data_IF_126755040282
#
_entry.id   IF_126755040282
#
_cell.length_a   1.000
_cell.length_b   1.000
_cell.length_c   1.000
_cell.angle_alpha   90.00
_cell.angle_beta   90.00
_cell.angle_gamma   90.00
#
_symmetry.space_group_name_H-M   'P 1'
#
loop_
_entity.id
_entity.type
_entity.pdbx_description
1 polymer ?
#
# COMPACT_ATOMS: atom_id res chain seq x y z
N UNK A 1 -23.28 13.59 16.80
CA UNK A 1 -22.04 13.56 16.05
C UNK A 1 -21.01 12.98 17.15
N UNK A 2 -19.99 12.34 16.62
CA UNK A 2 -18.98 11.21 17.27
C UNK A 2 -17.99 12.80 17.21
N UNK A 3 -17.58 12.34 18.29
CA UNK A 3 -16.26 13.51 18.59
C UNK A 3 -14.79 12.77 17.67
N UNK A 4 -14.18 13.65 17.07
CA UNK A 4 -13.33 12.99 16.00
C UNK A 4 -12.24 11.88 17.18
N UNK A 5 -11.84 12.24 17.99
CA UNK A 5 -10.79 11.36 18.68
C UNK A 5 -11.62 9.79 18.58
N UNK A 6 -13.46 9.81 19.24
CA UNK A 6 -13.77 8.43 19.44
C UNK A 6 -13.76 7.31 17.96
N UNK A 7 -14.70 8.64 16.71
CA UNK A 7 -14.65 7.88 15.62
C UNK A 7 -12.96 7.18 15.50
N UNK A 8 -11.72 7.83 15.37
CA UNK A 8 -10.58 6.87 15.22
C UNK A 8 -10.29 5.71 16.17
N UNK A 9 -10.64 5.89 17.27
CA UNK A 9 -10.60 4.76 17.81
C UNK A 9 -11.13 3.36 17.31
N UNK A 10 -12.83 3.79 17.06
CA UNK A 10 -13.62 3.42 16.22
C UNK A 10 -13.08 2.36 14.99
N UNK A 11 -12.63 3.34 14.27
CA UNK A 11 -11.77 2.98 12.92
C UNK A 11 -10.36 2.06 13.10
N UNK A 12 -9.47 2.37 14.50
CA UNK A 12 -8.64 1.60 14.56
C UNK A 12 -9.34 0.05 14.91
N UNK A 13 -10.31 0.23 15.96
CA UNK A 13 -10.47 -1.15 16.40
C UNK A 13 -11.43 -1.97 14.99
N UNK A 14 -11.83 -1.62 13.82
CA UNK A 14 -12.32 -2.00 12.99
C UNK A 14 -11.18 -2.70 12.11
N UNK A 15 -10.51 -2.25 11.89
CA UNK A 15 -8.99 -2.62 10.85
C UNK A 15 -8.33 -3.13 12.01
N UNK A 16 -8.29 -3.65 13.21
CA UNK A 16 -6.92 -4.24 13.84
C UNK A 16 -7.94 -5.50 13.64
N UNK A 17 -9.62 -5.61 14.12
CA UNK A 17 -10.07 -6.57 13.95
C UNK A 17 -10.63 -7.31 12.33
N UNK A 18 -9.87 -6.81 11.51
CA UNK A 18 -10.72 -6.89 10.36
C UNK A 18 -12.22 -6.83 10.31
N UNK A 19 -13.04 -5.85 10.79
CA UNK A 19 -14.20 -5.86 10.45
C UNK A 19 -14.93 -4.75 9.55
N UNK A 20 -16.03 -4.53 9.11
CA UNK A 20 -16.62 -3.32 8.08
C UNK A 20 -16.26 -1.77 9.35
N UNK A 21 -15.67 -0.92 8.39
CA UNK A 21 -15.56 0.07 9.16
C UNK A 21 -16.95 1.36 9.63
N UNK A 22 -16.56 1.82 10.80
CA UNK A 22 -18.10 2.46 10.84
C UNK A 22 -18.37 3.75 9.73
N UNK A 23 -19.63 4.41 9.74
CA UNK A 23 -19.81 5.71 8.99
C UNK A 23 -18.75 6.39 9.29
N UNK A 24 -18.22 7.09 8.46
CA UNK A 24 -17.07 8.19 8.36
C UNK A 24 -17.84 9.33 8.69
N UNK A 25 -17.12 10.62 9.17
CA UNK A 25 -17.95 11.62 8.98
C UNK A 25 -17.81 12.29 7.81
N UNK A 26 -18.98 13.45 7.95
CA UNK A 26 -19.32 13.90 6.58
C UNK A 26 -18.23 15.00 6.35
N UNK A 27 -17.44 14.95 5.04
CA UNK A 27 -16.75 16.10 4.50
C UNK A 27 -15.26 16.29 5.23
N UNK A 28 -14.31 14.99 5.44
CA UNK A 28 -13.52 14.92 5.85
C UNK A 28 -12.28 14.70 4.54
N UNK A 29 -11.63 15.67 4.86
CA UNK A 29 -10.41 16.40 4.01
C UNK A 29 -9.11 15.64 3.66
N UNK A 30 -8.93 15.37 2.58
CA UNK A 30 -7.33 14.48 2.75
C UNK A 30 -6.33 15.63 3.25
N UNK A 31 -6.41 16.66 3.68
CA UNK A 31 -5.20 17.45 4.65
C UNK A 31 -6.12 16.72 6.01
N UNK A 32 -7.24 16.84 6.55
CA UNK A 32 -7.59 16.58 7.83
C UNK A 32 -7.01 14.98 7.70
N UNK A 33 -7.57 14.40 6.75
CA UNK A 33 -7.22 12.92 7.14
C UNK A 33 -5.21 12.54 6.74
N UNK A 34 -4.77 13.01 6.68
CA UNK A 34 -3.25 13.09 6.79
C UNK A 34 -2.52 13.49 8.03
N UNK A 35 -3.69 14.38 8.66
CA UNK A 35 -2.87 14.76 10.09
C UNK A 35 -3.40 14.09 11.17
N UNK A 36 -4.09 12.66 10.97
CA UNK A 36 -5.01 11.77 11.64
C UNK A 36 -4.55 10.64 11.46
N UNK A 37 -4.01 10.11 10.42
CA UNK A 37 -3.39 9.23 10.33
C UNK A 37 -1.92 8.67 10.98
N UNK A 38 -1.45 9.44 11.65
CA UNK A 38 -0.21 8.88 12.73
C UNK A 38 -1.29 8.54 14.17
N UNK A 39 -2.08 8.89 14.62
CA UNK A 39 -3.05 8.75 15.38
C UNK A 39 -3.56 7.55 15.30
N UNK A 40 -4.31 7.24 13.93
CA UNK A 40 -4.85 5.91 13.22
C UNK A 40 -3.89 4.92 13.59
N UNK A 41 -2.42 5.11 12.90
CA UNK A 41 -1.04 4.35 13.12
C UNK A 41 -1.07 3.80 13.97
N UNK A 42 -0.64 4.84 15.16
CA UNK A 42 -0.30 4.59 16.88
C UNK A 42 -1.11 3.60 17.39
N UNK A 43 -2.61 3.75 17.34
CA UNK A 43 -3.94 2.91 17.92
C UNK A 43 -4.04 1.65 17.34
N UNK A 44 -3.23 1.28 15.94
CA UNK A 44 -3.31 -0.03 15.54
C UNK A 44 -2.07 -0.99 15.96
N UNK A 45 -1.15 -0.13 15.28
CA UNK A 45 0.38 -0.85 15.49
C UNK A 45 1.25 -0.15 16.85
N UNK A 46 1.06 0.87 17.31
CA UNK A 46 2.47 1.82 17.93
C UNK A 46 2.82 2.83 17.78
N UNK A 47 3.48 3.65 17.89
CA UNK A 47 3.90 5.02 17.66
C UNK A 47 4.47 5.42 16.25
N UNK A 48 5.03 4.41 16.52
CA UNK A 48 6.29 4.06 14.94
C UNK A 48 5.73 3.24 13.80
N UNK A 49 5.76 3.89 12.86
CA UNK A 49 5.17 2.74 11.21
C UNK A 49 6.60 2.67 10.71
N UNK A 50 5.87 1.14 10.31
CA UNK A 50 7.39 0.04 9.46
C UNK A 50 7.50 0.87 8.30
N UNK A 51 7.14 2.41 7.74
CA UNK A 51 7.60 2.35 6.85
C UNK A 51 6.35 3.52 5.88
N UNK A 52 6.37 4.20 4.66
CA UNK A 52 5.17 4.63 3.69
C UNK A 52 5.06 3.63 2.82
N UNK A 53 3.30 3.93 2.24
CA UNK A 53 2.85 3.35 0.92
C UNK A 53 2.16 4.41 0.21
N UNK A 54 2.54 4.50 -1.13
CA UNK A 54 1.60 5.29 -2.15
C UNK A 54 0.57 4.43 -2.65
N UNK A 55 -0.50 5.39 -2.87
CA UNK A 55 -1.83 4.93 -3.25
C UNK A 55 -2.07 5.97 -4.39
N UNK A 56 -2.99 4.95 -5.39
CA UNK A 56 -4.09 6.04 -6.35
C UNK A 56 -2.88 6.66 -6.87
N UNK A 57 -1.48 5.78 -7.77
CA UNK A 57 -0.96 6.42 -8.00
C UNK A 57 -1.09 6.90 -9.73
N UNK A 58 -2.27 6.17 -10.26
CA UNK A 58 -2.57 6.05 -11.83
C UNK A 58 -3.70 7.61 -11.66
N UNK A 59 -3.21 8.38 -13.29
CA UNK A 59 -3.62 9.55 -13.41
C UNK A 59 -5.37 9.53 -13.87
N UNK A 60 -5.52 8.86 -14.14
CA UNK A 60 -7.30 8.69 -14.42
C UNK A 60 -8.30 8.07 -13.13
N UNK A 61 -7.22 6.97 -12.42
CA UNK A 61 -7.97 7.19 -10.85
C UNK A 61 -8.00 8.64 -10.26
N UNK A 62 -7.20 9.10 -9.84
CA UNK A 62 -7.13 10.26 -9.38
C UNK A 62 -7.80 11.64 -10.10
N UNK A 63 -8.08 11.54 -11.00
CA UNK A 63 -8.78 12.39 -11.91
C UNK A 63 -10.08 11.55 -11.39
N UNK A 64 -10.56 10.38 -11.42
CA UNK A 64 -11.99 9.84 -10.83
C UNK A 64 -12.44 10.14 -9.73
N UNK A 65 -11.35 10.15 -8.50
CA UNK A 65 -11.10 10.47 -7.42
C UNK A 65 -11.31 12.48 -6.83
N UNK A 66 -11.36 13.09 -7.99
CA UNK A 66 -11.00 14.40 -8.29
C UNK A 66 -9.83 15.19 -7.09
N UNK A 67 -9.03 14.21 -7.14
CA UNK A 67 -7.17 14.47 -6.55
C UNK A 67 -6.90 14.94 -7.97
N UNK A 68 -5.21 16.21 -7.63
CA UNK A 68 -4.51 16.34 -8.49
C UNK A 68 -3.16 15.81 -8.31
N UNK A 69 -2.85 14.99 -7.29
CA UNK A 69 -1.85 13.92 -6.95
C UNK A 69 -2.18 12.61 -6.04
N UNK A 70 -1.05 11.90 -5.78
CA UNK A 70 -1.22 10.42 -5.42
C UNK A 70 -2.03 10.61 -4.10
N UNK A 71 -2.27 9.83 -3.34
CA UNK A 71 -2.22 9.64 -1.90
C UNK A 71 -1.10 8.90 -1.15
N UNK A 72 -0.27 9.45 -0.10
CA UNK A 72 0.44 8.71 0.87
C UNK A 72 0.00 8.26 2.17
N UNK A 73 0.63 6.63 2.51
CA UNK A 73 -0.34 6.42 3.77
C UNK A 73 1.19 5.98 4.93
N UNK A 74 1.02 5.45 5.83
CA UNK A 74 1.85 4.80 6.74
C UNK A 74 1.79 2.79 6.62
N UNK A 75 2.84 2.05 6.59
CA UNK A 75 2.72 1.21 6.93
C UNK A 75 2.93 0.46 8.87
N UNK A 76 1.90 -0.25 8.71
CA UNK A 76 2.08 -0.58 10.34
C UNK A 76 2.67 -1.36 10.53
N UNK A 77 3.16 -1.54 11.95
CA UNK A 77 4.16 -2.33 12.46
C UNK A 77 3.44 -3.91 12.44
N UNK A 78 4.51 -4.64 12.11
CA UNK A 78 4.31 -5.89 11.80
C UNK A 78 3.45 -6.63 10.72
N UNK A 79 3.50 -5.61 9.56
CA UNK A 79 2.30 -5.99 8.67
C UNK A 79 3.12 -6.52 7.65
N UNK A 80 4.47 -6.65 7.48
CA UNK A 80 5.31 -7.41 6.30
C UNK A 80 4.91 -8.91 7.00
N UNK A 81 4.88 -9.74 5.89
CA UNK A 81 4.34 -11.06 6.46
C UNK A 81 5.07 -12.20 5.84
N UNK A 82 5.45 -13.25 5.77
CA UNK A 82 6.85 -14.01 5.28
C UNK A 82 6.02 -14.61 3.74
N UNK A 83 7.39 -14.54 2.69
CA UNK A 83 6.65 -15.24 1.58
C UNK A 83 5.81 -16.64 2.03
N UNK A 84 5.20 -17.53 1.05
CA UNK A 84 4.67 -18.26 0.91
C UNK A 84 3.33 -18.76 1.85
N UNK A 85 3.41 -17.40 2.36
CA UNK A 85 2.27 -16.66 4.05
C UNK A 85 0.86 -17.42 3.06
N UNK A 86 -0.03 -18.09 4.65
CA UNK A 86 -1.27 -18.12 4.14
C UNK A 86 -2.14 -17.62 5.21
N UNK A 87 -3.36 -16.71 3.98
CA UNK A 87 -3.38 -15.60 4.60
C UNK A 87 -5.52 -15.94 4.84
N UNK A 88 -6.12 -15.48 5.71
CA UNK A 88 -7.10 -15.70 5.60
C UNK A 88 -8.27 -14.44 4.59
N UNK A 89 -9.22 -15.43 3.59
CA UNK A 89 -9.74 -14.96 2.98
C UNK A 89 -10.89 -13.74 3.43
N UNK A 90 -10.79 -12.56 3.03
CA UNK A 90 -12.51 -10.92 3.12
C UNK A 90 -12.38 -10.85 2.10
N UNK A 91 -13.84 -10.94 1.81
CA UNK A 91 -13.94 -9.86 0.26
C UNK A 91 -13.77 -8.35 0.12
N UNK A 92 -13.76 -8.26 1.04
CA UNK A 92 -12.97 -6.78 0.94
C UNK A 92 -11.10 -6.01 0.70
N UNK A 93 -10.65 -7.47 0.60
CA UNK A 93 -9.41 -7.65 0.22
C UNK A 93 -8.91 -7.85 -1.26
N UNK A 94 -8.17 -6.68 -1.42
CA UNK A 94 -7.30 -6.36 -3.01
C UNK A 94 -6.10 -7.18 -2.87
N UNK A 95 -5.25 -7.52 -3.82
CA UNK A 95 -3.85 -7.49 -4.06
C UNK A 95 -3.40 -6.90 -5.23
N UNK A 96 -2.07 -6.25 -4.66
CA UNK A 96 -1.59 -4.87 -5.54
C UNK A 96 0.13 -5.50 -5.66
N UNK A 97 0.40 -5.48 -6.81
CA UNK A 97 1.34 -5.81 -7.23
C UNK A 97 2.12 -4.68 -7.40
N UNK A 98 3.92 -4.69 -6.51
CA UNK A 98 4.24 -3.75 -6.38
C UNK A 98 5.58 -3.94 -6.46
N UNK A 99 6.63 -2.88 -6.81
CA UNK A 99 8.33 -3.00 -6.31
C UNK A 99 8.28 -1.94 -4.89
N UNK A 100 9.24 -1.88 -3.78
CA UNK A 100 9.39 -2.17 -2.54
C UNK A 100 10.82 -1.43 -2.30
N UNK A 101 11.31 -0.43 -1.64
CA UNK A 101 12.16 0.03 -1.38
C UNK A 101 12.52 -0.21 0.22
N UNK A 102 13.57 -0.59 0.61
CA UNK A 102 14.35 -0.15 1.81
C UNK A 102 14.62 1.02 2.24
N UNK A 103 14.63 1.84 3.32
CA UNK A 103 15.11 3.11 3.04
C UNK A 103 15.78 3.45 4.48
N UNK A 104 16.87 4.61 4.57
CA UNK A 104 17.68 5.17 5.52
C UNK A 104 16.38 5.81 5.91
N UNK A 105 16.55 6.73 7.26
CA UNK A 105 15.63 7.37 7.86
C UNK A 105 15.92 8.78 7.33
N UNK A 106 16.62 9.28 6.60
CA UNK A 106 16.27 10.44 5.74
C UNK A 106 15.53 9.90 4.54
N UNK A 107 15.12 9.00 4.04
CA UNK A 107 14.44 8.74 3.05
C UNK A 107 15.75 8.06 1.86
N UNK A 108 16.85 7.87 2.12
CA UNK A 108 17.35 7.61 1.37
C UNK A 108 17.18 6.19 0.70
N UNK A 109 17.65 5.71 -0.46
CA UNK A 109 17.39 4.32 -0.47
C UNK A 109 18.68 3.65 -0.40
N UNK A 110 18.05 2.12 0.30
CA UNK A 110 19.38 0.94 0.68
C UNK A 110 18.96 -0.04 -0.50
N UNK A 111 17.77 -0.27 -0.52
CA UNK A 111 17.68 -1.51 -1.79
C UNK A 111 16.53 -1.64 -2.00
N UNK A 112 15.94 -2.08 -3.35
CA UNK A 112 14.94 -2.39 -4.06
C UNK A 112 14.41 -3.70 -4.67
N UNK A 113 13.13 -4.16 -4.26
CA UNK A 113 12.84 -5.85 -4.77
C UNK A 113 11.40 -5.67 -5.27
N UNK A 114 10.90 -6.57 -5.73
CA UNK A 114 9.08 -7.31 -5.99
C UNK A 114 8.56 -6.93 -4.65
N UNK A 115 7.17 -6.37 -4.62
CA UNK A 115 6.54 -6.72 -3.17
C UNK A 115 5.15 -6.42 -3.61
N UNK A 116 4.47 -7.63 -2.82
CA UNK A 116 2.80 -8.08 -2.96
C UNK A 116 2.14 -6.98 -1.85
N UNK A 117 1.82 -5.80 -1.76
CA UNK A 117 0.61 -5.48 -0.83
C UNK A 117 -0.61 -5.55 -1.22
N UNK A 118 -1.06 -6.27 0.52
CA UNK A 118 -2.49 -7.09 0.54
C UNK A 118 -3.42 -4.79 1.28
N UNK A 119 -4.36 -5.03 0.28
CA UNK A 119 -5.63 -3.97 0.94
C UNK A 119 -6.87 -4.00 1.26
N UNK A 120 -7.06 -3.49 2.22
CA UNK A 120 -8.32 -3.87 2.62
C UNK A 120 -9.29 -2.69 2.43
N UNK A 121 -10.64 -2.33 1.71
CA UNK A 121 -11.72 -1.07 1.73
C UNK A 121 -12.90 -1.46 2.39
N UNK A 122 -13.04 -1.35 3.73
CA UNK A 122 -14.15 -1.95 4.11
C UNK A 122 -15.37 -1.10 4.57
N UNK A 123 -15.77 -0.12 3.44
CA UNK A 123 -16.83 1.14 4.36
C UNK A 123 -18.18 0.59 4.35
N UNK A 124 -18.25 0.81 5.40
CA UNK A 124 -20.18 -0.13 5.34
C UNK A 124 -21.17 0.78 4.65
N UNK A 125 -20.92 1.90 4.06
CA UNK A 125 -21.34 2.50 2.94
C UNK A 125 -20.69 3.26 1.60
N UNK A 126 -21.61 2.36 0.00
CA UNK A 126 -20.67 3.30 -0.66
C UNK A 126 -19.96 4.29 -1.02
N UNK A 127 -21.19 5.27 -0.46
CA UNK A 127 -21.10 6.68 -0.42
C UNK A 127 -19.84 7.43 0.68
N UNK A 128 -19.01 6.78 1.73
CA UNK A 128 -17.91 6.58 2.17
C UNK A 128 -16.53 6.95 0.98
N UNK A 129 -16.99 5.88 0.25
CA UNK A 129 -15.87 6.08 -0.95
C UNK A 129 -15.60 7.50 -1.59
N UNK A 130 -14.67 8.12 -0.59
CA UNK A 130 -14.54 9.50 -1.08
C UNK A 130 -12.72 9.47 -0.53
N UNK A 131 -12.05 10.46 -1.53
CA UNK A 131 -10.89 10.58 -1.30
C UNK A 131 -10.08 11.06 0.32
N UNK A 132 -10.86 11.79 0.66
CA UNK A 132 -10.46 12.15 2.57
C UNK A 132 -10.99 10.84 3.30
N UNK A 133 -11.63 10.30 2.92
CA UNK A 133 -11.95 8.78 3.97
C UNK A 133 -11.19 8.10 3.18
N UNK A 134 -10.92 7.61 2.10
CA UNK A 134 -9.50 6.78 1.40
C UNK A 134 -8.38 7.30 2.22
N UNK A 135 -8.23 8.01 2.30
CA UNK A 135 -6.97 8.80 2.76
C UNK A 135 -7.03 8.09 4.44
N UNK A 136 -7.79 8.97 5.29
CA UNK A 136 -7.60 8.51 6.66
C UNK A 136 -7.94 6.96 7.16
N UNK A 137 -8.20 6.27 5.89
CA UNK A 137 -8.42 4.85 6.27
C UNK A 137 -6.82 4.28 5.79
N UNK A 138 -6.23 5.05 5.92
CA UNK A 138 -4.73 4.97 5.49
C UNK A 138 -4.78 4.00 4.44
N UNK A 139 -5.06 4.85 3.36
CA UNK A 139 -5.23 3.91 1.94
C UNK A 139 -5.64 2.12 2.10
N UNK A 140 -6.62 1.51 3.22
CA UNK A 140 -6.95 0.32 3.12
C UNK A 140 -4.94 -0.54 3.78
N UNK A 141 -4.47 0.02 4.11
CA UNK A 141 -3.24 -0.78 4.44
C UNK A 141 -3.78 -1.92 5.43
N UNK A 142 -2.80 -2.92 5.19
CA UNK A 142 -2.98 -3.99 5.88
C UNK A 142 -2.29 -5.12 6.06
N UNK A 143 -1.38 -6.17 5.13
CA UNK A 143 -0.12 -6.96 5.01
C UNK A 143 0.15 -6.59 3.91
N UNK A 144 2.19 -6.79 4.00
CA UNK A 144 2.83 -6.99 2.47
C UNK A 144 3.37 -8.23 2.85
N UNK A 145 4.11 -8.58 1.47
CA UNK A 145 5.23 -9.37 0.99
C UNK A 145 6.37 -9.05 0.37
N UNK A 146 7.53 -9.30 1.12
CA UNK A 146 8.67 -8.50 0.08
C UNK A 146 9.18 -9.78 -0.68
N UNK A 147 9.75 -9.45 -1.47
CA UNK A 147 10.45 -10.77 -2.60
C UNK A 147 12.10 -10.73 -2.19
N UNK A 148 13.00 -10.82 -3.18
CA UNK A 148 14.24 -11.01 -3.06
C UNK A 148 14.40 -9.28 -3.43
N UNK A 149 15.08 -8.47 -2.15
CA UNK A 149 15.79 -7.40 -2.29
C UNK A 149 17.14 -7.30 -2.95
N UNK A 150 17.44 -6.44 -4.38
CA UNK A 150 18.67 -6.05 -5.01
C UNK A 150 18.94 -4.46 -3.96
N UNK A 151 19.98 -4.20 -3.83
CA UNK A 151 21.35 -3.37 -3.32
C UNK A 151 20.75 -2.01 -4.39
N UNK A 152 20.30 -1.19 -3.85
CA UNK A 152 19.77 0.21 -4.85
C UNK A 152 20.48 0.26 -5.82
N UNK A 153 21.92 0.54 -5.67
CA UNK A 153 23.52 1.24 -6.19
C UNK A 153 23.96 0.20 -7.11
N UNK A 154 23.31 -1.20 -7.03
CA UNK A 154 23.85 -1.77 -8.25
C UNK A 154 22.73 -2.32 -8.89
N UNK A 155 21.35 -1.94 -8.94
CA UNK A 155 19.83 -2.41 -9.52
C UNK A 155 20.12 -1.48 -11.14
N UNK A 156 19.65 -2.52 -11.70
CA UNK A 156 19.82 -1.47 -13.31
C UNK A 156 18.69 -1.56 -13.52
N UNK A 157 18.33 -0.23 -13.52
CA UNK A 157 17.00 0.15 -13.07
C UNK A 157 16.74 0.34 -15.36
N UNK A 158 17.32 0.31 -16.05
CA UNK A 158 16.90 0.20 -17.75
C UNK A 158 16.67 -1.15 -17.83
N UNK A 159 16.65 -2.02 -17.24
CA UNK A 159 15.72 -4.05 -17.08
C UNK A 159 14.63 -3.90 -16.91
N UNK A 160 13.71 -2.99 -16.32
CA UNK A 160 12.27 -3.05 -15.75
C UNK A 160 11.61 -2.60 -17.16
N UNK A 161 12.10 -1.87 -18.22
CA UNK A 161 11.34 -1.46 -19.16
C UNK A 161 10.88 -2.95 -19.98
N UNK A 162 11.82 -3.91 -20.11
CA UNK A 162 11.29 -5.76 -20.21
C UNK A 162 11.00 -6.38 -19.62
N UNK A 163 10.82 -6.10 -18.51
CA UNK A 163 9.70 -6.70 -17.38
C UNK A 163 8.41 -6.79 -17.09
N UNK A 164 7.69 -8.06 -17.36
CA UNK A 164 6.30 -7.40 -16.94
C UNK A 164 6.19 -8.76 -16.03
N UNK A 165 5.09 -8.16 -14.81
CA UNK A 165 4.68 -9.14 -13.46
C UNK A 165 3.85 -9.52 -13.94
N UNK A 166 3.39 -10.70 -13.43
CA UNK A 166 2.48 -11.35 -14.28
C UNK A 166 2.02 -12.14 -12.72
N UNK A 167 0.66 -11.78 -11.98
CA UNK A 167 0.08 -12.65 -10.89
C UNK A 167 -0.83 -13.39 -11.62
N UNK A 168 -0.50 -14.84 -10.94
CA UNK A 168 -0.85 -16.00 -11.05
C UNK A 168 -2.31 -16.20 -10.41
N UNK A 169 -3.32 -16.90 -10.48
CA UNK A 169 -4.29 -17.50 -9.26
C UNK A 169 -4.39 -19.17 -9.74
N UNK A 170 -4.08 -20.13 -8.97
CA UNK A 170 -4.23 -21.93 -9.20
C UNK A 170 -3.52 -21.89 -10.98
N UNK A 171 -2.53 -21.39 -11.07
CA UNK A 171 -1.74 -21.39 -12.93
C UNK A 171 -2.25 -20.61 -13.38
N UNK A 172 -3.48 -19.92 -13.45
CA UNK A 172 -4.27 -19.09 -14.25
C UNK A 172 -3.77 -17.12 -14.38
N UNK A 173 -2.86 -16.65 -15.25
CA UNK A 173 -2.65 -15.42 -15.53
C UNK A 173 -3.83 -14.73 -15.44
N UNK A 174 -3.87 -13.75 -14.15
CA UNK A 174 -5.60 -12.88 -13.93
C UNK A 174 -5.33 -11.93 -14.19
N UNK A 175 -3.64 -11.09 -14.09
CA UNK A 175 -2.92 -9.95 -14.32
C UNK A 175 -1.57 -9.91 -15.33
N UNK A 176 -1.34 -9.23 -15.79
CA UNK A 176 0.10 -8.69 -16.54
C UNK A 176 -0.07 -7.01 -16.50
N UNK A 177 1.50 -6.68 -16.00
CA UNK A 177 1.31 -4.95 -16.09
C UNK A 177 2.61 -4.74 -16.10
N UNK A 178 3.18 -3.82 -15.89
CA UNK A 178 4.49 -3.40 -15.73
C UNK A 178 4.97 -2.40 -14.56
N UNK A 179 6.04 -3.22 -13.99
CA UNK A 179 6.76 -2.11 -12.89
C UNK A 179 7.13 -0.87 -13.14
N UNK A 180 6.58 -0.49 -14.26
CA UNK A 180 6.77 0.97 -14.64
C UNK A 180 5.47 1.64 -14.65
N UNK A 181 4.23 1.12 -14.31
CA UNK A 181 2.83 1.29 -14.62
C UNK A 181 3.03 2.40 -13.32
N UNK A 182 2.99 2.06 -12.28
CA UNK A 182 3.32 3.30 -11.21
C UNK A 182 4.08 4.41 -10.74
N UNK A 183 3.73 5.64 -11.28
CA UNK A 183 4.58 7.12 -11.06
C UNK A 183 5.71 6.86 -12.48
N UNK A 184 5.33 5.86 -13.28
CA UNK A 184 6.62 5.73 -14.23
C UNK A 184 8.12 5.09 -13.93
N UNK A 185 7.74 4.12 -12.83
CA UNK A 185 8.49 3.74 -12.06
C UNK A 185 9.55 4.00 -10.71
N UNK A 186 10.25 2.78 -10.04
CA UNK A 186 10.54 3.49 -9.09
C UNK A 186 11.28 4.29 -8.42
N UNK A 187 12.05 5.39 -9.56
CA UNK A 187 12.49 6.65 -9.14
C UNK A 187 11.74 7.67 -8.90
N UNK A 188 11.11 7.71 -10.12
CA UNK A 188 9.91 8.69 -9.76
C UNK A 188 9.12 8.65 -8.51
N UNK A 189 8.82 6.93 -8.33
CA UNK A 189 7.78 6.84 -6.55
C UNK A 189 8.77 7.23 -5.78
N UNK A 190 9.79 7.24 -5.68
CA UNK A 190 10.65 7.41 -4.27
C UNK A 190 10.61 9.12 -4.00
N UNK A 191 11.09 9.82 -5.56
CA UNK A 191 10.99 11.17 -4.92
C UNK A 191 10.06 11.88 -4.74
N UNK A 192 8.84 11.02 -4.78
CA UNK A 192 7.06 11.74 -5.03
C UNK A 192 7.22 11.37 -3.46
N UNK A 193 7.40 10.13 -3.00
CA UNK A 193 7.05 9.78 -1.82
C UNK A 193 7.79 10.22 -0.71
N UNK A 194 9.55 10.57 -0.65
CA UNK A 194 10.18 11.41 -0.01
C UNK A 194 9.55 12.44 0.11
N UNK A 195 9.21 13.53 -0.75
CA UNK A 195 8.91 15.05 -0.83
C UNK A 195 7.85 15.02 0.05
N UNK A 196 6.55 14.28 -0.43
CA UNK A 196 5.29 14.23 0.16
C UNK A 196 5.18 13.64 1.94
N UNK A 197 5.94 12.46 1.96
CA UNK A 197 6.31 12.39 3.23
C UNK A 197 7.05 13.47 4.24
N UNK A 198 7.96 13.99 4.33
CA UNK A 198 8.37 14.93 4.83
C UNK A 198 7.56 16.40 4.41
N UNK A 199 6.70 16.91 3.53
CA UNK A 199 6.06 17.58 3.88
C UNK A 199 5.12 17.71 5.20
N UNK A 200 4.40 16.41 4.93
CA UNK A 200 3.35 15.71 6.22
C UNK A 200 3.71 15.81 7.50
N UNK A 201 5.06 15.69 7.57
CA UNK A 201 5.98 15.37 8.67
C UNK A 201 6.17 13.94 9.14
N UNK A 202 5.94 13.16 8.31
CA UNK A 202 6.23 11.68 7.85
C UNK A 202 7.19 10.92 8.26
N UNK A 203 7.35 9.93 9.69
CA UNK A 203 8.64 10.02 10.03
C UNK A 203 9.13 8.45 9.35
N UNK A 204 9.79 8.00 8.36
CA UNK A 204 10.64 7.02 8.23
C UNK A 204 11.46 6.15 9.32
N UNK A 205 10.92 5.08 9.68
CA UNK A 205 12.25 4.63 10.53
C UNK A 205 13.03 4.15 9.59
N UNK A 206 14.48 3.87 10.20
CA UNK A 206 15.81 3.19 9.65
C UNK A 206 15.29 2.02 9.14
N UNK A 207 15.65 1.95 7.82
CA UNK A 207 15.61 0.14 7.23
C UNK A 207 13.50 0.41 6.89
N UNK A 208 13.16 1.20 7.01
CA UNK A 208 11.50 1.24 6.87
C UNK A 208 11.37 0.88 5.22
N UNK A 209 9.85 0.41 5.34
CA UNK A 209 9.66 0.10 3.61
C UNK A 209 8.67 1.47 3.32
N UNK A 210 9.56 1.46 1.81
CA UNK A 210 8.52 2.23 0.94
C UNK A 210 7.06 1.17 -0.59
N UNK A 211 6.61 1.48 -0.09
CA UNK A 211 5.51 0.52 -1.05
C UNK A 211 4.83 1.83 -2.33
N UNK A 212 5.63 1.56 -3.49
CA UNK A 212 5.59 2.17 -4.77
C UNK A 212 4.30 2.50 -4.92
N UNK A 213 3.54 1.71 -5.30
CA UNK A 213 1.79 1.92 -5.64
C UNK A 213 1.88 0.98 -6.35
N UNK A 214 0.65 0.36 -6.91
CA UNK A 214 0.14 -0.46 -7.07
C UNK A 214 0.74 -0.43 -9.11
N UNK A 215 1.09 -1.52 -9.81
CA UNK A 215 1.58 -1.93 -11.12
C UNK A 215 -0.13 -2.54 -11.44
N UNK A 216 0.03 -1.79 -12.13
CA UNK A 216 -1.49 -2.36 -12.72
C UNK A 216 -2.80 -2.05 -12.12
N UNK A 217 -4.16 -3.21 -11.78
CA UNK A 217 -4.97 -2.85 -11.03
C UNK A 217 -5.13 -3.56 -9.91
N UNK A 218 -5.42 -3.71 -8.95
CA UNK A 218 -5.85 -3.68 -7.71
C UNK A 218 -7.25 -5.04 -7.75
N UNK A 219 -6.04 -6.76 -7.28
CA UNK A 219 -7.21 -7.68 -7.82
C UNK A 219 -7.75 -8.43 -6.55
N UNK A 220 -8.93 -8.76 -7.15
CA UNK A 220 -9.81 -9.41 -6.23
C UNK A 220 -8.83 -10.77 -5.51
N UNK A 221 -8.90 -10.73 -3.93
CA UNK A 221 -7.88 -11.35 -3.39
C UNK A 221 -8.77 -12.68 -3.04
N UNK A 222 -9.54 -13.61 -4.18
CA UNK A 222 -10.41 -14.56 -3.78
C UNK A 222 -9.58 -15.79 -3.31
N UNK A 223 -10.63 -16.97 -2.67
CA UNK A 223 -9.08 -17.90 -1.78
C UNK A 223 -8.56 -19.22 -3.52
N UNK A 224 -7.37 -19.23 -3.18
CA UNK A 224 -6.38 -19.67 -4.07
C UNK A 224 -5.40 -20.02 -3.97
N UNK A 225 -4.11 -20.75 -4.40
CA UNK A 225 -2.57 -20.17 -4.44
C UNK A 225 -2.30 -19.10 -5.82
N UNK A 226 -1.45 -18.03 -5.15
CA UNK A 226 -1.03 -16.97 -5.78
C UNK A 226 0.60 -17.72 -6.21
N UNK A 227 0.72 -17.06 -7.33
CA UNK A 227 2.02 -16.33 -7.96
C UNK A 227 2.58 -15.12 -8.54
N UNK A 228 3.35 -14.34 -8.17
CA UNK A 228 3.62 -13.12 -8.68
C UNK A 228 5.00 -13.05 -9.28
N UNK A 229 4.67 -13.85 -10.50
CA UNK A 229 6.14 -13.51 -10.87
C UNK A 229 6.88 -11.91 -11.53
N UNK A 230 8.16 -11.32 -11.32
CA UNK A 230 8.41 -10.24 -11.36
C UNK A 230 9.66 -10.74 -13.00
N UNK A 231 9.47 -11.76 -13.20
CA UNK A 231 10.51 -11.92 -14.57
C UNK A 231 12.01 -12.36 -13.29
N UNK A 232 13.13 -11.82 -13.91
CA UNK A 232 14.32 -11.87 -13.09
C UNK A 232 14.67 -11.39 -12.03
N UNK A 233 13.48 -10.65 -11.42
CA UNK A 233 13.53 -9.78 -9.86
C UNK A 233 12.94 -10.86 -8.86
N UNK A 234 12.51 -12.40 -9.05
CA UNK A 234 12.25 -13.05 -8.66
C UNK A 234 10.50 -12.78 -8.59
N UNK A 235 10.00 -14.34 -7.46
CA UNK A 235 8.86 -14.14 -7.34
C UNK A 235 8.25 -14.89 -6.27
N UNK A 236 7.26 -14.04 -5.72
CA UNK A 236 6.42 -13.67 -4.45
C UNK A 236 5.39 -14.86 -4.58
N UNK A 237 5.07 -16.15 -3.45
CA UNK A 237 3.81 -16.75 -3.20
C UNK A 237 2.72 -16.69 -2.17
N UNK A 238 2.08 -17.21 -2.25
CA UNK A 238 1.17 -16.92 -1.05
C UNK A 238 -0.20 -17.68 -1.14
N UNK A 239 -1.20 -17.88 -0.24
CA UNK A 239 -2.68 -18.73 -0.34
C UNK A 239 -3.48 -17.39 -0.09
N UNK A 240 -4.46 -17.69 -0.32
CA UNK A 240 -5.51 -16.68 0.34
C UNK A 240 -6.55 -18.40 0.78
N UNK A 241 -6.90 -18.34 1.74
CA UNK A 241 -7.59 -19.85 2.22
C UNK A 241 -9.06 -19.05 3.25
#
# INVERSE_FOLDING_TARGET
MMSAGRFIEDLADAIRTKSTWPEFPSGVTVTEAYSLIPQLTSLISGETSAGIKAGVTNADLQALFGLQEPLLGLLYQQSETENAATLSHTASRRIECELAMRLNSDGSPISIGPAVEFVRVDFCRPEDLTPGNVALANLGADQFILGEISAWDSFDFTALADIDIELKRDGEVILTTSPLDSFGGPKPALDWCISKANSLGFAIPQGGVLLAGTNGAAMEADPGHYEVSYGPLGTIEFTIA
#
